data_IF_902928296928
#
_entry.id   IF_902928296928
#
_cell.length_a   1.000
_cell.length_b   1.000
_cell.length_c   1.000
_cell.angle_alpha   90.00
_cell.angle_beta   90.00
_cell.angle_gamma   90.00
#
_symmetry.space_group_name_H-M   'P 1'
#
loop_
_entity.id
_entity.type
_entity.pdbx_description
1 polymer ?
#
# COMPACT_ATOMS: atom_id res chain seq x y z
N UNK A 1 -42.44 18.96 -20.54
CA UNK A 1 -42.04 19.11 -19.93
C UNK A 1 -41.83 18.51 -18.62
N UNK A 2 -41.57 16.96 -18.47
CA UNK A 2 -41.57 16.52 -17.34
C UNK A 2 -40.08 16.63 -16.85
N UNK A 3 -39.37 18.10 -15.99
CA UNK A 3 -38.72 18.01 -14.81
C UNK A 3 -38.36 16.77 -14.44
N UNK A 4 -38.00 15.56 -14.59
CA UNK A 4 -36.94 14.53 -13.78
C UNK A 4 -36.16 15.23 -13.07
N UNK A 5 -36.17 16.03 -11.81
CA UNK A 5 -35.27 16.43 -11.18
C UNK A 5 -34.43 14.92 -10.52
N UNK A 6 -33.67 14.29 -11.01
CA UNK A 6 -32.82 13.52 -10.39
C UNK A 6 -32.15 14.27 -9.37
N UNK A 7 -32.96 13.16 -8.24
CA UNK A 7 -32.90 13.59 -6.93
C UNK A 7 -31.48 12.74 -6.32
N UNK A 8 -30.20 13.45 -7.13
CA UNK A 8 -28.80 12.82 -6.84
C UNK A 8 -28.92 13.04 -5.29
N UNK A 9 -28.67 12.22 -4.53
CA UNK A 9 -28.51 12.18 -2.92
C UNK A 9 -26.89 12.70 -2.92
N UNK A 10 -26.48 13.96 -2.33
CA UNK A 10 -25.63 14.30 -2.08
C UNK A 10 -24.67 13.86 -1.26
N UNK A 11 -23.42 13.22 -1.54
CA UNK A 11 -22.61 12.67 -0.83
C UNK A 11 -22.22 12.80 0.33
N UNK A 12 -22.42 12.67 1.72
CA UNK A 12 -21.46 12.74 2.73
C UNK A 12 -20.20 12.32 2.67
N UNK A 13 -18.95 11.71 1.88
CA UNK A 13 -17.75 11.27 1.61
C UNK A 13 -17.83 11.26 0.42
N UNK A 14 -16.76 11.49 0.12
CA UNK A 14 -15.93 12.51 -1.45
C UNK A 14 -14.63 11.58 -1.73
N UNK A 15 -14.00 10.43 -1.92
CA UNK A 15 -13.02 10.17 -2.40
C UNK A 15 -12.17 10.76 -3.49
N UNK A 16 -10.94 11.72 -3.35
CA UNK A 16 -9.94 12.18 -4.04
C UNK A 16 -8.80 11.21 -4.04
N UNK A 17 -8.94 10.70 -5.23
CA UNK A 17 -7.35 9.75 -5.82
C UNK A 17 -6.65 10.63 -7.20
N UNK A 18 -5.40 10.76 -6.64
CA UNK A 18 -4.74 11.53 -7.63
C UNK A 18 -4.45 10.15 -8.42
N UNK A 19 -4.31 10.40 -10.07
CA UNK A 19 -4.20 9.46 -10.58
C UNK A 19 -3.30 9.75 -12.02
N UNK A 20 -2.93 9.50 -12.39
CA UNK A 20 -2.23 9.33 -14.02
C UNK A 20 -1.50 7.73 -14.32
N UNK A 21 -1.83 7.10 -15.86
CA UNK A 21 -0.68 5.75 -16.32
C UNK A 21 -0.31 4.61 -14.86
N UNK A 22 -1.47 4.31 -14.06
CA UNK A 22 -1.51 3.33 -13.04
C UNK A 22 -2.66 2.46 -13.20
N UNK A 23 -3.07 1.96 -14.94
CA UNK A 23 -4.16 1.19 -14.99
C UNK A 23 -4.58 -0.03 -13.94
N UNK A 24 -3.62 -0.71 -13.75
CA UNK A 24 -3.29 -1.89 -12.66
C UNK A 24 -3.97 -1.67 -11.23
N UNK A 25 -3.12 -0.39 -10.79
CA UNK A 25 -3.36 -0.35 -9.49
C UNK A 25 -5.00 0.19 -9.18
N UNK A 26 -5.43 0.93 -10.18
CA UNK A 26 -6.54 1.94 -10.39
C UNK A 26 -7.35 0.35 -9.95
N UNK A 27 -7.19 -0.55 -11.40
CA UNK A 27 -8.40 -1.70 -11.24
C UNK A 27 -8.61 -2.20 -9.71
N UNK A 28 -7.59 -2.53 -9.32
CA UNK A 28 -7.30 -3.48 -8.05
C UNK A 28 -7.91 -2.59 -6.86
N UNK A 29 -7.92 -1.19 -6.98
CA UNK A 29 -8.16 0.11 -6.18
C UNK A 29 -10.03 -0.10 -6.81
N UNK A 30 -10.46 0.17 -7.70
CA UNK A 30 -11.66 0.42 -7.95
C UNK A 30 -12.31 -1.04 -7.59
N UNK A 31 -12.12 -2.24 -7.54
CA UNK A 31 -12.35 -2.96 -7.68
C UNK A 31 -12.61 -3.76 -5.86
N UNK A 32 -11.23 -3.31 -5.60
CA UNK A 32 -11.18 -3.44 -4.04
C UNK A 32 -12.48 -2.33 -2.58
N UNK A 33 -11.90 -1.46 -3.22
CA UNK A 33 -12.85 0.13 -2.29
C UNK A 33 -14.50 -0.54 -2.77
N UNK A 34 -15.02 -1.21 -4.09
CA UNK A 34 -16.00 -1.79 -4.45
C UNK A 34 -16.75 -2.49 -2.42
N UNK A 35 -15.78 -3.36 -2.35
CA UNK A 35 -16.14 -3.88 -1.07
C UNK A 35 -16.13 -3.62 -0.09
N UNK A 36 -14.40 -2.46 0.37
CA UNK A 36 -14.69 -1.83 1.42
C UNK A 36 -15.78 -0.67 1.77
N UNK A 37 -16.58 -0.69 0.34
CA UNK A 37 -17.14 0.54 0.87
C UNK A 37 -18.95 0.38 0.58
N UNK A 38 -18.99 -1.23 0.63
CA UNK A 38 -20.21 -1.71 0.13
C UNK A 38 -21.55 -1.71 0.88
N UNK A 39 -21.22 -1.33 2.29
CA UNK A 39 -21.98 -1.03 3.44
C UNK A 39 -22.44 0.75 3.10
N UNK A 40 -22.17 1.50 2.40
CA UNK A 40 -22.19 2.93 2.58
C UNK A 40 -22.74 3.14 1.28
N UNK A 41 -23.97 4.22 1.54
CA UNK A 41 -24.49 4.93 0.14
C UNK A 41 -24.76 5.59 0.21
N UNK A 42 -23.63 6.20 0.55
CA UNK A 42 -23.58 8.08 0.71
C UNK A 42 -22.08 8.48 0.46
N UNK A 43 -21.35 7.88 -0.68
CA UNK A 43 -20.23 8.24 -0.36
C UNK A 43 -20.12 8.68 -2.50
N UNK A 44 -19.22 8.95 -3.00
CA UNK A 44 -18.17 8.51 -4.49
C UNK A 44 -16.75 9.13 -4.22
N UNK A 45 -16.31 8.10 -5.50
CA UNK A 45 -14.91 8.52 -5.84
C UNK A 45 -14.30 8.52 -7.23
N UNK A 46 -13.73 9.87 -7.00
CA UNK A 46 -12.86 10.76 -8.25
C UNK A 46 -11.65 10.29 -8.58
N UNK A 47 -11.83 9.50 -9.17
CA UNK A 47 -9.89 9.52 -10.07
C UNK A 47 -9.69 10.88 -10.55
N UNK A 48 -9.05 12.05 -9.79
CA UNK A 48 -8.75 13.23 -10.13
C UNK A 48 -7.21 12.66 -11.43
N UNK A 49 -7.82 12.91 -12.36
CA UNK A 49 -7.00 12.28 -13.64
C UNK A 49 -6.48 13.37 -14.28
N UNK A 50 -4.92 13.80 -13.99
CA UNK A 50 -4.00 15.02 -14.94
C UNK A 50 -3.60 14.13 -16.46
N UNK A 51 -4.62 14.83 -17.24
CA UNK A 51 -4.13 13.99 -18.46
C UNK A 51 -3.35 14.88 -19.66
N UNK A 52 -2.54 16.25 -19.14
CA UNK A 52 -1.51 16.45 -19.84
C UNK A 52 -0.17 15.72 -19.70
N UNK A 53 1.06 16.24 -21.14
CA UNK A 53 2.03 15.58 -20.70
C UNK A 53 3.12 16.53 -19.96
N UNK A 54 2.67 17.04 -18.64
CA UNK A 54 3.86 17.48 -17.80
C UNK A 54 4.05 16.66 -16.40
N UNK A 55 4.93 16.68 -15.51
CA UNK A 55 5.03 16.05 -14.76
C UNK A 55 3.83 15.91 -13.55
N UNK A 56 3.47 14.87 -13.50
CA UNK A 56 2.37 14.67 -11.96
C UNK A 56 2.51 15.31 -10.57
N UNK A 57 1.28 16.03 -10.62
CA UNK A 57 1.08 17.21 -9.30
C UNK A 57 0.40 16.62 -8.86
N UNK A 58 0.71 15.73 -8.21
CA UNK A 58 -0.02 15.14 -6.68
C UNK A 58 -0.46 15.60 -6.15
N UNK A 59 -0.01 17.30 -5.60
CA UNK A 59 -0.88 18.37 -4.89
C UNK A 59 -2.27 18.87 -5.48
N UNK A 60 -1.63 19.43 -6.51
CA UNK A 60 -2.59 19.98 -7.62
C UNK A 60 -3.86 18.95 -7.63
N UNK A 61 -3.33 18.14 -8.24
CA UNK A 61 -4.91 17.02 -8.53
C UNK A 61 -5.26 16.66 -7.65
N UNK A 62 -5.23 16.90 -6.17
CA UNK A 62 -6.08 16.88 -4.94
C UNK A 62 -6.71 17.60 -4.52
N UNK A 63 -6.09 19.06 -5.00
CA UNK A 63 -6.72 20.55 -4.61
C UNK A 63 -7.72 20.31 -5.76
N UNK A 64 -7.65 20.33 -6.96
CA UNK A 64 -8.64 20.11 -8.36
C UNK A 64 -9.37 19.36 -8.38
N UNK A 65 -9.47 18.10 -7.26
CA UNK A 65 -10.27 16.80 -6.96
C UNK A 65 -11.39 18.03 -5.94
N UNK A 66 -10.74 18.93 -4.99
CA UNK A 66 -11.88 19.19 -4.27
C UNK A 66 -12.70 20.64 -4.54
N UNK A 67 -12.01 21.04 -5.41
CA UNK A 67 -12.46 22.29 -6.30
C UNK A 67 -13.55 21.60 -7.26
N UNK A 68 -13.35 20.57 -8.28
CA UNK A 68 -14.53 20.08 -8.83
C UNK A 68 -15.94 19.29 -8.05
N UNK A 69 -15.52 19.11 -6.66
CA UNK A 69 -16.55 18.72 -5.67
C UNK A 69 -17.37 19.79 -4.91
N UNK A 70 -16.23 21.01 -4.92
CA UNK A 70 -16.94 22.18 -4.29
C UNK A 70 -17.75 22.73 -5.71
N UNK A 71 -17.59 23.15 -6.71
CA UNK A 71 -18.09 23.31 -8.05
C UNK A 71 -19.41 22.93 -8.33
N UNK A 72 -19.27 20.87 -8.26
CA UNK A 72 -20.34 20.24 -8.33
C UNK A 72 -21.70 20.42 -7.02
N UNK A 73 -20.78 21.09 -5.75
CA UNK A 73 -21.72 20.86 -4.61
C UNK A 73 -21.63 21.63 -3.68
N UNK A 74 -22.05 23.28 -4.33
CA UNK A 74 -21.44 24.60 -3.91
C UNK A 74 -22.03 25.05 -2.06
N UNK A 75 -23.11 24.41 -2.12
CA UNK A 75 -24.05 24.30 -0.72
C UNK A 75 -23.06 23.80 0.48
N UNK A 76 -22.89 22.09 -0.25
CA UNK A 76 -22.68 21.63 0.70
C UNK A 76 -21.34 20.62 0.96
N UNK A 77 -20.45 20.97 0.33
CA UNK A 77 -19.06 21.06 -0.13
C UNK A 77 -18.62 21.12 1.52
N UNK A 78 -18.50 21.91 1.99
CA UNK A 78 -18.00 22.25 3.71
C UNK A 78 -18.38 20.91 4.32
N UNK A 79 -19.45 21.05 4.24
CA UNK A 79 -19.69 19.88 5.37
C UNK A 79 -19.17 18.13 4.86
N UNK A 80 -19.09 18.30 3.49
CA UNK A 80 -19.17 16.90 2.79
C UNK A 80 -17.28 16.72 3.76
N UNK A 81 -16.94 14.80 3.79
CA UNK A 81 -15.97 14.59 4.48
C UNK A 81 -15.14 14.07 2.76
N UNK A 82 -13.90 14.82 2.38
CA UNK A 82 -12.83 14.41 1.90
C UNK A 82 -11.97 13.34 2.15
N UNK A 83 -11.57 12.20 1.20
CA UNK A 83 -10.61 11.60 1.45
C UNK A 83 -9.54 11.28 0.59
N UNK A 84 -8.48 11.97 1.04
CA UNK A 84 -8.01 12.09 0.25
C UNK A 84 -6.71 10.62 0.35
N UNK A 85 -6.66 10.17 -1.08
CA UNK A 85 -6.26 8.27 -0.57
C UNK A 85 -5.37 8.14 -1.85
N UNK A 86 -3.92 7.50 -2.20
CA UNK A 86 -3.33 7.43 -3.37
C UNK A 86 -3.53 6.27 -3.87
N UNK A 87 -3.78 5.55 -5.16
CA UNK A 87 -4.17 4.71 -5.66
C UNK A 87 -3.70 3.67 -5.61
N UNK A 88 -2.40 3.25 -5.15
CA UNK A 88 -1.86 2.12 -4.76
C UNK A 88 -2.01 1.83 -3.09
N UNK A 89 -2.97 2.48 -1.97
CA UNK A 89 -2.96 2.10 -0.75
C UNK A 89 -4.52 1.92 -0.41
N UNK A 90 -4.77 0.87 0.00
CA UNK A 90 -5.99 0.40 0.27
C UNK A 90 -6.77 -0.61 1.71
N UNK A 91 -7.21 -0.26 2.35
CA UNK A 91 -7.16 -1.21 3.70
C UNK A 91 -7.31 -2.72 3.42
N UNK A 92 -6.91 -3.35 4.09
CA UNK A 92 -7.52 -5.02 3.71
C UNK A 92 -8.56 -5.59 4.05
N UNK A 93 -9.11 -4.92 4.95
CA UNK A 93 -10.67 -5.07 5.23
C UNK A 93 -11.55 -3.75 5.72
N UNK A 94 -12.95 -3.63 6.20
CA UNK A 94 -13.62 -2.40 6.44
C UNK A 94 -13.07 -1.94 7.95
N UNK A 95 -12.25 -1.73 7.68
CA UNK A 95 -11.40 -0.83 9.56
C UNK A 95 -11.59 0.41 9.29
N UNK A 96 -11.96 1.17 8.65
CA UNK A 96 -12.14 2.92 8.86
C UNK A 96 -13.36 2.99 8.07
N UNK A 97 -14.48 4.46 8.84
CA UNK A 97 -15.43 4.73 8.70
C UNK A 97 -15.25 5.83 8.14
N UNK A 98 -14.36 6.02 7.45
CA UNK A 98 -14.23 7.46 6.84
C UNK A 98 -14.84 8.92 7.06
N UNK A 99 -15.21 8.96 8.03
CA UNK A 99 -15.97 9.99 8.93
C UNK A 99 -14.87 10.96 9.76
N UNK A 100 -15.15 12.02 10.03
CA UNK A 100 -14.26 13.61 10.74
C UNK A 100 -15.56 14.61 10.85
N UNK A 101 -14.78 15.65 11.88
CA UNK A 101 -15.83 16.32 12.12
C UNK A 101 -14.67 17.83 12.08
N UNK A 102 -15.82 18.63 11.80
CA UNK A 102 -14.49 19.89 11.35
C UNK A 102 -13.93 20.18 12.31
N UNK A 103 -12.65 20.93 11.98
CA UNK A 103 -11.44 21.06 12.96
C UNK A 103 -10.51 19.80 13.68
N UNK A 104 -11.01 18.63 12.85
CA UNK A 104 -10.39 17.43 13.17
C UNK A 104 -10.27 16.51 11.71
N UNK A 105 -8.23 16.46 11.73
CA UNK A 105 -8.13 15.67 10.32
C UNK A 105 -7.94 14.58 10.85
N UNK A 106 -8.39 13.51 10.44
CA UNK A 106 -7.81 11.95 10.78
C UNK A 106 -6.89 11.79 9.73
N UNK A 107 -5.14 10.93 10.13
CA UNK A 107 -4.64 10.36 9.30
C UNK A 107 -4.79 9.20 9.53
N UNK A 108 -5.24 8.11 8.60
CA UNK A 108 -5.31 6.37 8.68
C UNK A 108 -3.88 5.56 7.97
N UNK A 109 -3.02 5.93 7.05
CA UNK A 109 -1.82 5.56 6.50
C UNK A 109 -1.50 6.64 6.24
N UNK A 110 0.08 6.21 6.10
CA UNK A 110 0.79 6.94 6.08
C UNK A 110 2.80 6.69 6.69
N UNK A 111 3.30 8.27 7.32
CA UNK A 111 4.37 8.64 8.08
C UNK A 111 4.02 10.03 8.98
N UNK A 112 3.94 9.23 9.99
CA UNK A 112 3.86 10.48 11.37
C UNK A 112 4.25 11.99 11.22
N UNK A 113 5.30 11.91 10.09
CA UNK A 113 6.01 13.62 9.90
C UNK A 113 5.12 13.88 9.00
N UNK A 114 4.14 13.53 8.24
CA UNK A 114 3.71 14.02 7.23
C UNK A 114 2.05 14.00 7.41
N UNK A 115 1.17 14.64 6.19
CA UNK A 115 0.13 13.72 6.16
C UNK A 115 -0.06 13.33 4.47
N UNK A 116 0.66 12.19 4.12
CA UNK A 116 0.23 11.41 3.03
C UNK A 116 -0.38 9.88 3.24
N UNK A 117 -1.20 9.23 2.28
CA UNK A 117 -1.25 8.21 2.02
C UNK A 117 -2.99 8.35 1.82
N UNK A 118 -3.13 8.19 3.45
CA UNK A 118 -4.78 7.83 3.53
C UNK A 118 -5.22 9.06 4.65
N UNK A 119 -5.69 9.99 3.99
CA UNK A 119 -6.13 11.21 5.05
C UNK A 119 -7.45 11.87 4.83
N UNK A 120 -8.34 12.02 6.38
CA UNK A 120 -9.62 12.46 6.02
C UNK A 120 -9.93 14.00 6.94
N UNK A 121 -10.85 15.16 5.96
CA UNK A 121 -10.42 16.31 6.53
C UNK A 121 -11.96 16.79 5.70
N UNK A 122 -12.64 17.52 6.51
CA UNK A 122 -14.22 18.38 5.84
C UNK A 122 -13.37 19.26 5.05
N UNK A 123 -14.72 19.56 4.39
CA UNK A 123 -14.22 20.47 2.91
C UNK A 123 -14.23 22.08 3.30
N UNK A 124 -14.86 22.33 4.72
CA UNK A 124 -14.56 23.82 4.78
C UNK A 124 -13.10 23.79 5.85
N UNK A 125 -12.56 22.69 6.42
CA UNK A 125 -11.40 22.90 6.93
C UNK A 125 -10.00 22.91 5.97
N UNK A 126 -10.27 21.96 4.61
CA UNK A 126 -9.70 21.68 3.84
C UNK A 126 -9.23 22.99 2.86
N UNK A 127 -10.40 23.74 2.69
CA UNK A 127 -10.39 25.40 2.34
C UNK A 127 -9.80 26.40 2.80
N UNK A 128 -10.14 26.05 4.17
CA UNK A 128 -9.73 27.10 5.29
C UNK A 128 -7.89 27.05 4.95
N UNK A 129 -7.52 25.96 4.99
CA UNK A 129 -6.12 25.82 4.75
C UNK A 129 -5.48 25.98 3.34
N UNK A 130 -6.34 26.31 2.76
CA UNK A 130 -5.94 26.84 1.34
C UNK A 130 -4.81 25.72 0.42
N UNK A 131 -5.71 23.97 0.95
CA UNK A 131 -5.18 22.70 0.74
C UNK A 131 -4.27 22.73 0.53
N UNK A 132 -3.52 21.28 -0.32
CA UNK A 132 -2.10 21.23 -0.32
C UNK A 132 -1.16 22.25 -1.48
N UNK A 133 0.07 22.40 -1.62
CA UNK A 133 0.87 23.32 -2.52
C UNK A 133 0.87 22.05 -3.70
N UNK A 134 1.03 23.14 -4.73
CA UNK A 134 0.96 22.58 -6.28
C UNK A 134 2.28 22.23 -6.62
N UNK A 135 3.19 21.24 -6.09
CA UNK A 135 4.68 21.05 -6.09
C UNK A 135 4.88 19.90 -7.50
N UNK A 136 5.76 20.27 -8.08
CA UNK A 136 5.52 19.69 -9.43
C UNK A 136 6.82 18.36 -9.45
N UNK A 137 7.62 18.36 -8.85
CA UNK A 137 8.14 17.24 -7.74
C UNK A 137 7.59 16.04 -6.98
N UNK A 138 7.78 15.22 -6.49
CA UNK A 138 7.59 14.81 -5.55
C UNK A 138 8.06 14.67 -4.30
N UNK A 139 7.07 14.30 -3.30
CA UNK A 139 7.11 15.02 -1.70
C UNK A 139 7.34 16.16 -1.50
N UNK A 140 7.08 16.44 -0.36
CA UNK A 140 6.81 17.57 0.49
C UNK A 140 5.54 18.09 0.52
N UNK A 141 4.83 17.80 -0.08
CA UNK A 141 3.73 18.65 -0.68
C UNK A 141 2.47 18.09 0.45
N UNK A 142 2.66 16.82 1.45
CA UNK A 142 2.03 16.05 2.48
C UNK A 142 2.52 16.52 3.99
N UNK A 143 4.00 16.69 3.66
CA UNK A 143 4.36 17.80 5.15
C UNK A 143 4.61 18.89 5.33
N UNK A 144 4.01 19.84 4.08
CA UNK A 144 3.59 21.00 3.97
C UNK A 144 1.37 21.13 4.26
N UNK A 145 1.01 20.37 4.24
CA UNK A 145 -0.11 19.80 4.21
C UNK A 145 -0.37 19.76 5.92
N UNK A 146 0.64 19.18 6.43
CA UNK A 146 0.67 18.80 7.78
C UNK A 146 0.71 20.30 8.61
N UNK A 147 1.79 20.99 8.45
CA UNK A 147 1.80 21.97 8.51
C UNK A 147 0.87 23.27 8.73
N UNK A 148 0.28 23.28 7.66
CA UNK A 148 -0.80 24.26 7.32
C UNK A 148 -2.26 23.59 8.24
N UNK A 149 -2.41 22.20 8.96
CA UNK A 149 -3.05 21.75 9.41
C UNK A 149 -2.35 22.44 11.17
N UNK A 150 -1.69 22.03 11.34
CA UNK A 150 -0.93 22.31 12.84
C UNK A 150 -1.27 23.87 12.75
N UNK A 151 -1.01 24.58 12.12
CA UNK A 151 -0.77 26.14 11.84
C UNK A 151 -2.39 27.08 11.86
N UNK A 152 -3.03 26.21 11.64
CA UNK A 152 -4.79 26.46 11.73
C UNK A 152 -5.44 25.75 12.57
N UNK A 153 -4.50 25.02 13.73
CA UNK A 153 -4.91 24.32 14.82
C UNK A 153 -5.91 23.64 14.61
N UNK A 154 -6.23 22.92 13.86
CA UNK A 154 -6.59 21.79 13.27
C UNK A 154 -6.42 20.18 14.00
N UNK A 155 -6.57 19.36 14.75
CA UNK A 155 -6.48 18.48 15.28
C UNK A 155 -6.03 17.34 14.56
N UNK A 156 -4.82 17.24 14.58
CA UNK A 156 -4.44 15.82 14.13
C UNK A 156 -4.23 14.33 14.76
N UNK A 157 -5.52 13.34 14.17
CA UNK A 157 -6.37 12.62 14.76
C UNK A 157 -5.49 11.68 14.26
N UNK A 158 -4.89 11.05 15.18
CA UNK A 158 -4.21 9.27 14.75
C UNK A 158 -4.12 8.21 15.59
N UNK A 159 -5.20 7.99 16.07
CA UNK A 159 -6.15 6.89 16.96
C UNK A 159 -6.21 5.52 16.10
N UNK A 160 -6.29 6.14 15.18
CA UNK A 160 -6.70 4.70 14.39
C UNK A 160 -5.41 4.64 12.93
N UNK A 161 -4.29 4.76 13.32
CA UNK A 161 -3.34 5.31 12.56
C UNK A 161 -2.40 4.12 11.99
N UNK A 162 -1.93 3.92 11.14
CA UNK A 162 -1.59 2.31 10.15
C UNK A 162 0.06 3.60 9.57
N UNK A 163 1.38 2.55 9.90
CA UNK A 163 2.58 2.75 9.32
C UNK A 163 2.45 2.16 8.50
N UNK A 164 3.64 3.34 7.24
CA UNK A 164 3.73 2.33 6.04
C UNK A 164 4.61 0.44 6.50
N UNK A 165 3.83 -0.41 5.66
CA UNK A 165 4.51 -2.06 5.33
C UNK A 165 2.96 -2.12 6.44
N UNK A 166 2.50 -2.03 7.46
CA UNK A 166 1.49 -2.77 7.94
C UNK A 166 0.42 -3.66 7.60
N UNK A 167 0.30 -4.63 7.34
CA UNK A 167 -0.05 -5.67 6.77
C UNK A 167 -1.86 -5.95 6.87
N UNK A 168 -2.50 -4.42 7.71
CA UNK A 168 -3.70 -3.79 7.52
C UNK A 168 -4.25 -3.41 6.25
N UNK A 169 -2.87 -2.61 5.76
CA UNK A 169 -2.71 -1.42 4.23
C UNK A 169 -2.45 -2.23 3.21
N UNK A 170 -3.09 -2.50 2.33
CA UNK A 170 -2.43 -3.09 0.93
C UNK A 170 -2.10 -2.16 0.29
N UNK A 171 -0.24 -2.02 0.10
CA UNK A 171 0.53 -0.99 -0.71
C UNK A 171 0.78 -1.43 -1.46
N UNK A 172 0.34 -1.80 -2.86
CA UNK A 172 1.23 -1.99 -4.51
C UNK A 172 1.77 -1.26 -4.50
N UNK A 173 3.33 -1.63 -5.26
CA UNK A 173 4.58 -1.35 -4.98
C UNK A 173 4.81 -0.42 -6.46
N UNK A 174 4.49 0.53 -6.34
CA UNK A 174 4.80 2.16 -7.22
C UNK A 174 6.08 2.63 -7.54
N UNK A 175 7.31 1.76 -7.94
CA UNK A 175 8.11 1.94 -8.62
C UNK A 175 9.60 2.71 -7.13
N UNK A 176 10.48 2.48 -7.56
CA UNK A 176 11.55 2.91 -6.38
C UNK A 176 12.54 4.43 -7.08
N UNK A 177 11.94 4.86 -8.52
CA UNK A 177 12.16 6.16 -8.87
C UNK A 177 11.48 7.01 -8.95
N UNK A 178 11.75 8.08 -8.10
CA UNK A 178 11.03 9.44 -8.21
C UNK A 178 11.69 10.60 -8.56
N UNK A 179 10.56 11.59 -9.66
CA UNK A 179 11.13 12.66 -10.13
C UNK A 179 11.30 13.33 -9.21
N UNK A 180 11.76 14.30 -8.84
CA UNK A 180 12.32 15.19 -7.49
C UNK A 180 12.54 16.70 -8.09
N UNK A 181 12.41 17.94 -7.11
CA UNK A 181 12.66 19.24 -7.59
C UNK A 181 13.57 19.53 -6.26
N UNK A 182 14.59 19.61 -5.99
CA UNK A 182 15.69 20.42 -5.03
C UNK A 182 14.86 21.75 -4.13
N UNK A 183 14.09 22.48 -5.01
CA UNK A 183 13.73 23.94 -4.65
C UNK A 183 12.49 23.21 -3.14
N UNK A 184 11.76 22.48 -3.29
CA UNK A 184 10.46 21.90 -3.06
C UNK A 184 10.80 21.78 -1.52
N UNK A 185 11.34 21.05 -1.02
CA UNK A 185 12.09 21.39 0.30
C UNK A 185 12.57 22.16 1.06
N UNK A 186 12.79 22.95 0.75
CA UNK A 186 13.17 24.77 0.86
C UNK A 186 11.65 25.55 0.81
N UNK A 187 10.91 25.76 -0.19
CA UNK A 187 9.19 25.35 -0.14
C UNK A 187 8.61 25.22 1.10
N UNK A 188 8.30 23.93 1.30
CA UNK A 188 7.92 23.56 2.67
C UNK A 188 8.79 23.85 3.74
N UNK A 189 9.71 24.28 3.75
CA UNK A 189 10.29 24.89 5.03
C UNK A 189 9.97 26.10 5.32
N UNK A 190 9.28 27.09 3.97
CA UNK A 190 9.48 28.41 3.74
C UNK A 190 7.96 28.85 3.45
N UNK A 191 7.16 27.69 4.07
CA UNK A 191 5.66 27.72 3.56
C UNK A 191 4.84 29.29 3.73
N UNK A 192 3.78 29.73 3.25
CA UNK A 192 3.38 31.11 3.93
C UNK A 192 1.93 30.69 3.33
N UNK A 193 1.24 29.22 3.10
CA UNK A 193 0.03 29.26 2.58
C UNK A 193 -0.29 29.57 1.19
N UNK A 194 0.15 30.33 0.62
CA UNK A 194 0.27 31.10 -0.40
C UNK A 194 -0.21 29.99 -2.03
N UNK A 195 0.80 29.42 -1.75
CA UNK A 195 0.51 27.94 -2.56
C UNK A 195 -0.81 26.80 -2.66
N UNK A 196 -1.59 27.02 -3.37
CA UNK A 196 -2.44 25.79 -3.09
C UNK A 196 -3.83 26.36 -3.89
N UNK A 197 -4.87 25.66 -3.55
CA UNK A 197 -6.41 26.27 -4.03
C UNK A 197 -6.31 27.36 -4.58
N UNK A 198 -6.19 28.17 -4.51
CA UNK A 198 -6.75 29.62 -4.50
C UNK A 198 -5.24 30.19 -5.76
N UNK A 199 -4.33 29.31 -6.06
CA UNK A 199 -2.95 29.42 -6.51
C UNK A 199 -3.23 29.05 -7.95
N UNK A 200 -4.26 27.96 -8.20
CA UNK A 200 -4.71 27.35 -9.20
C UNK A 200 -5.54 28.28 -10.09
N UNK A 201 -4.70 28.44 -11.32
CA UNK A 201 -5.73 29.12 -12.65
C UNK A 201 -5.81 28.63 -14.07
N UNK A 202 -6.58 29.33 -14.73
CA UNK A 202 -6.92 28.49 -16.16
C UNK A 202 -6.88 26.94 -16.38
N UNK A 203 -7.76 26.63 -14.99
CA UNK A 203 -8.16 25.33 -15.00
C UNK A 203 -9.19 24.67 -15.60
N UNK A 204 -8.79 23.88 -16.01
CA UNK A 204 -10.31 23.11 -17.31
C UNK A 204 -10.12 21.78 -17.29
N UNK A 205 -11.28 21.21 -16.69
CA UNK A 205 -11.67 19.68 -16.30
C UNK A 205 -12.94 18.88 -17.03
N UNK A 206 -13.29 18.28 -17.02
CA UNK A 206 -14.59 17.12 -17.35
C UNK A 206 -14.81 16.33 -16.10
N UNK A 207 -16.38 16.34 -15.70
CA UNK A 207 -16.47 15.10 -14.47
C UNK A 207 -17.21 13.84 -15.78
N UNK A 208 -16.78 12.70 -15.62
CA UNK A 208 -17.26 11.34 -16.33
C UNK A 208 -17.20 10.30 -15.95
N UNK A 209 -17.71 9.42 -16.45
CA UNK A 209 -18.25 7.73 -16.09
C UNK A 209 -16.40 7.32 -16.39
N UNK A 210 -16.04 7.63 -17.26
CA UNK A 210 -14.72 7.07 -17.91
C UNK A 210 -13.64 7.84 -18.11
N UNK A 211 -12.29 7.47 -17.90
CA UNK A 211 -11.09 8.21 -18.23
C UNK A 211 -11.04 9.10 -19.75
N UNK A 212 -10.22 9.83 -20.02
CA UNK A 212 -9.59 10.33 -21.36
C UNK A 212 -8.77 9.60 -21.90
N UNK A 213 -7.72 8.99 -21.23
CA UNK A 213 -7.32 7.96 -21.74
C UNK A 213 -7.78 6.40 -21.96
N UNK A 214 -7.82 5.82 -23.05
CA UNK A 214 -8.31 4.73 -23.64
C UNK A 214 -7.96 3.21 -22.50
N UNK A 215 -6.73 3.64 -22.05
CA UNK A 215 -6.13 2.07 -21.31
C UNK A 215 -6.49 2.18 -20.19
N UNK A 216 -7.23 3.47 -19.44
CA UNK A 216 -7.60 2.77 -18.17
C UNK A 216 -8.96 2.10 -18.31
N UNK A 217 -9.82 2.51 -19.29
CA UNK A 217 -10.82 2.14 -19.51
C UNK A 217 -11.22 0.60 -19.99
N UNK A 218 -9.93 0.18 -20.00
CA UNK A 218 -10.07 -1.63 -20.25
C UNK A 218 -10.13 -2.54 -19.23
N UNK A 219 -10.04 -2.49 -18.08
CA UNK A 219 -10.49 -2.68 -17.08
C UNK A 219 -11.46 -2.23 -16.24
N UNK A 220 -12.11 -1.92 -16.46
CA UNK A 220 -13.17 -1.07 -16.15
C UNK A 220 -14.50 -1.87 -14.97
N UNK A 221 -14.73 -1.53 -13.54
CA UNK A 221 -15.32 -2.05 -12.84
C UNK A 221 -16.67 -1.65 -12.88
N UNK A 222 -17.46 -2.49 -12.45
CA UNK A 222 -19.03 -1.89 -12.84
C UNK A 222 -19.36 -1.31 -11.25
N UNK A 223 -19.08 0.19 -10.87
CA UNK A 223 -19.57 0.86 -9.83
C UNK A 223 -19.91 2.14 -10.06
N UNK A 224 -21.71 2.60 -9.98
CA UNK A 224 -22.07 3.92 -9.91
C UNK A 224 -21.17 4.80 -9.28
N UNK A 225 -20.70 4.81 -8.18
CA UNK A 225 -20.36 5.66 -7.71
C UNK A 225 -18.54 6.24 -7.71
N UNK A 226 -18.13 5.39 -8.64
CA UNK A 226 -16.98 5.61 -9.34
C UNK A 226 -16.85 6.95 -10.52
N UNK A 227 -15.82 7.50 -10.79
CA UNK A 227 -15.93 9.08 -11.55
C UNK A 227 -14.24 9.16 -11.71
N UNK A 228 -14.23 9.91 -13.24
CA UNK A 228 -13.05 10.65 -13.01
C UNK A 228 -13.14 12.04 -13.66
N UNK A 229 -12.32 12.70 -13.15
CA UNK A 229 -12.42 14.46 -13.07
C UNK A 229 -10.95 14.10 -14.22
N UNK A 230 -11.40 14.60 -15.76
CA UNK A 230 -10.07 14.66 -16.46
C UNK A 230 -9.73 15.62 -16.85
N UNK A 231 -8.52 16.18 -15.61
CA UNK A 231 -8.11 17.15 -15.79
C UNK A 231 -6.68 17.74 -17.41
N UNK A 232 -7.68 18.49 -17.91
CA UNK A 232 -6.87 18.77 -19.35
C UNK A 232 -5.92 19.64 -19.37
N UNK A 233 -6.03 21.18 -18.61
CA UNK A 233 -5.35 22.34 -18.37
C UNK A 233 -5.32 22.73 -16.47
N UNK A 234 -4.48 23.19 -16.02
CA UNK A 234 -4.75 24.15 -15.00
C UNK A 234 -3.27 24.96 -14.90
N UNK A 235 -3.06 25.58 -14.47
CA UNK A 235 -1.85 26.37 -14.28
C UNK A 235 -1.79 26.56 -12.48
N UNK A 236 -0.64 26.78 -12.18
CA UNK A 236 -0.12 27.12 -10.25
C UNK A 236 1.20 28.39 -10.81
N UNK A 237 1.11 28.72 -9.06
CA UNK A 237 2.20 29.43 -9.18
C UNK A 237 3.22 29.51 -9.35
N UNK A 238 4.22 28.62 -9.74
CA UNK A 238 5.34 28.61 -10.48
C UNK A 238 4.90 27.75 -11.78
N UNK A 239 5.50 28.61 -12.63
CA UNK A 239 5.66 27.75 -14.12
C UNK A 239 6.53 26.76 -14.53
N UNK A 240 5.92 25.78 -15.04
CA UNK A 240 6.35 24.16 -15.38
C UNK A 240 7.33 24.48 -15.77
N UNK A 241 7.75 24.83 -16.96
CA UNK A 241 8.71 25.14 -17.81
C UNK A 241 9.89 25.37 -17.12
N UNK A 242 10.07 26.24 -15.80
CA UNK A 242 11.24 26.92 -15.18
C UNK A 242 11.24 25.90 -13.79
N UNK A 243 10.15 25.30 -13.72
CA UNK A 243 10.30 24.10 -12.32
C UNK A 243 11.04 22.68 -13.05
N UNK A 244 10.30 22.26 -14.43
CA UNK A 244 11.28 20.65 -15.16
C UNK A 244 12.40 21.33 -15.21
N UNK A 245 13.41 22.21 -15.47
CA UNK A 245 14.78 22.71 -15.60
C UNK A 245 15.08 22.15 -14.12
N UNK A 246 15.31 22.31 -13.13
CA UNK A 246 15.79 21.24 -12.11
C UNK A 246 14.95 20.19 -11.33
N UNK A 247 14.36 19.38 -12.35
CA UNK A 247 14.27 17.58 -12.30
C UNK A 247 14.97 16.79 -12.09
N UNK A 248 15.24 16.19 -10.63
CA UNK A 248 16.31 14.39 -10.78
C UNK A 248 16.01 13.18 -10.48
N UNK A 249 16.27 12.60 -11.36
CA UNK A 249 15.75 10.92 -10.76
C UNK A 249 16.49 10.64 -9.45
N UNK A 250 15.81 10.26 -8.52
CA UNK A 250 15.85 9.74 -6.98
C UNK A 250 15.61 8.78 -6.74
N UNK A 251 16.21 7.84 -6.79
CA UNK A 251 16.23 6.32 -6.36
C UNK A 251 16.04 6.17 -4.54
N UNK A 252 14.56 5.82 -3.84
CA UNK A 252 14.31 5.74 -2.46
C UNK A 252 14.97 4.71 -1.62
N UNK A 253 15.89 4.11 -2.45
CA UNK A 253 17.42 3.46 -1.75
C UNK A 253 18.64 4.44 -1.10
N UNK A 254 18.42 5.59 -1.94
CA UNK A 254 19.00 6.22 -1.99
C UNK A 254 19.36 7.61 -0.22
N UNK A 255 20.08 8.14 0.41
CA UNK A 255 20.06 8.71 1.41
C UNK A 255 19.51 10.08 1.45
N UNK A 256 18.40 10.56 2.09
CA UNK A 256 17.32 11.24 1.42
C UNK A 256 17.96 12.77 1.56
N UNK A 257 19.30 12.80 1.85
CA UNK A 257 20.06 14.18 1.79
C UNK A 257 19.96 14.38 0.01
N UNK A 258 20.23 13.30 -0.60
CA UNK A 258 20.18 13.10 -2.28
C UNK A 258 18.75 14.08 -2.69
N UNK A 259 17.82 14.04 -1.90
CA UNK A 259 16.55 15.37 -2.10
C UNK A 259 16.88 16.67 -2.41
N UNK A 260 17.66 16.84 -1.50
CA UNK A 260 18.04 18.49 -1.54
C UNK A 260 19.30 18.67 -2.26
N UNK A 261 20.12 17.67 -2.36
CA UNK A 261 21.80 17.84 -2.78
C UNK A 261 21.48 16.61 -3.88
N UNK A 262 20.80 16.41 -5.04
CA UNK A 262 20.56 15.69 -6.15
C UNK A 262 21.96 15.28 -7.09
N UNK A 263 22.45 13.86 -7.62
CA UNK A 263 23.45 13.90 -8.45
C UNK A 263 22.75 14.76 -10.12
N UNK A 264 24.02 15.66 -10.27
CA UNK A 264 23.54 16.35 -11.88
C UNK A 264 23.60 15.00 -12.76
N UNK A 265 24.59 13.76 -12.79
CA UNK A 265 24.27 12.79 -13.54
C UNK A 265 22.91 12.39 -14.14
N UNK A 266 21.68 12.46 -12.91
CA UNK A 266 20.73 12.24 -12.80
C UNK A 266 19.86 13.34 -13.51
N UNK A 267 20.36 14.24 -13.69
CA UNK A 267 19.11 15.94 -14.02
C UNK A 267 18.08 14.88 -14.89
N UNK A 268 16.68 15.50 -15.00
CA UNK A 268 15.66 14.44 -16.23
C UNK A 268 15.61 15.47 -17.54
N UNK A 269 15.48 14.63 -18.57
CA UNK A 269 15.54 15.13 -19.31
C UNK A 269 13.53 14.88 -19.50
N UNK A 270 13.14 16.65 -19.52
CA UNK A 270 11.67 17.15 -20.08
C UNK A 270 10.84 16.65 -21.27
N UNK A 271 11.82 16.11 -22.15
CA UNK A 271 11.10 15.22 -23.08
C UNK A 271 10.63 14.08 -23.29
N UNK A 272 10.56 13.18 -22.01
CA UNK A 272 10.50 12.07 -21.53
C UNK A 272 10.23 11.54 -20.01
N UNK A 273 9.04 12.18 -19.84
CA UNK A 273 8.68 12.33 -17.96
C UNK A 273 7.64 11.42 -18.01
N UNK A 274 7.33 10.34 -18.74
CA UNK A 274 6.81 9.34 -18.80
C UNK A 274 6.43 8.07 -17.80
N UNK A 275 5.95 8.72 -16.48
CA UNK A 275 6.58 7.09 -15.35
C UNK A 275 4.84 5.88 -15.78
N UNK A 276 5.29 5.50 -16.96
CA UNK A 276 4.60 3.89 -16.70
C UNK A 276 5.06 3.39 -16.24
N UNK A 277 4.20 2.01 -15.88
CA UNK A 277 4.75 0.74 -14.71
C UNK A 277 5.42 -0.26 -15.54
N UNK A 278 5.74 0.18 -16.79
CA UNK A 278 7.19 -0.55 -18.00
C UNK A 278 8.52 0.04 -17.25
N UNK A 279 8.45 1.27 -16.78
CA UNK A 279 9.65 1.94 -16.05
C UNK A 279 10.11 1.17 -14.76
N UNK A 280 9.46 0.28 -14.06
CA UNK A 280 9.70 -1.06 -13.18
C UNK A 280 10.07 -2.37 -13.79
N UNK A 281 10.48 -2.29 -15.14
CA UNK A 281 10.93 -3.63 -15.43
C UNK A 281 12.68 -3.10 -15.87
N UNK A 282 13.09 -2.29 -15.41
CA UNK A 282 14.65 -2.10 -15.57
C UNK A 282 15.04 -1.47 -13.93
N UNK A 283 14.46 -1.97 -13.29
CA UNK A 283 15.14 -1.35 -11.63
C UNK A 283 16.99 -2.04 -11.69
N UNK A 284 17.62 -1.12 -10.79
CA UNK A 284 18.62 -1.37 -11.12
C UNK A 284 19.16 -1.90 -9.87
N UNK A 285 19.32 -3.37 -10.48
CA UNK A 285 20.43 -4.10 -8.62
C UNK A 285 21.49 -3.48 -8.02
N UNK A 286 21.20 -3.52 -6.84
CA UNK A 286 22.02 -2.79 -5.63
C UNK A 286 22.94 -3.99 -5.17
N UNK A 287 23.26 -4.32 -5.19
CA UNK A 287 24.31 -5.51 -3.96
C UNK A 287 23.90 -4.99 -2.32
N UNK A 288 23.69 -5.85 -1.92
CA UNK A 288 23.52 -5.75 -0.45
C UNK A 288 25.20 -5.66 0.57
N UNK A 289 25.48 -5.12 1.38
CA UNK A 289 26.52 -4.93 2.51
C UNK A 289 27.19 -6.76 2.50
N UNK A 290 27.14 -7.59 2.47
CA UNK A 290 27.42 -9.07 2.27
C UNK A 290 28.02 -9.62 0.81
N UNK A 291 26.95 -8.94 -0.02
CA UNK A 291 27.03 -9.20 -1.62
C UNK A 291 28.49 -8.64 -2.13
N UNK A 292 28.43 -7.57 -1.84
CA UNK A 292 29.44 -6.44 -2.13
C UNK A 292 31.00 -6.79 -1.97
N UNK A 293 30.76 -7.06 0.12
CA UNK A 293 32.04 -7.76 0.24
C UNK A 293 32.33 -8.90 -0.28
N UNK A 294 31.42 -9.70 -0.94
CA UNK A 294 31.85 -11.08 -1.43
C UNK A 294 32.49 -10.86 -3.23
N UNK A 295 31.87 -10.08 -3.62
CA UNK A 295 32.23 -8.99 -5.30
C UNK A 295 33.49 -8.75 -5.03
N UNK A 296 33.77 -8.17 -3.76
CA UNK A 296 35.44 -7.76 -3.46
C UNK A 296 36.59 -8.49 -3.61
N UNK A 297 36.40 -9.63 -2.73
CA UNK A 297 36.68 -10.76 -2.43
C UNK A 297 36.80 -11.37 -3.54
N UNK A 298 35.89 -11.47 -4.70
CA UNK A 298 35.92 -12.21 -5.87
C UNK A 298 36.89 -11.39 -6.77
N UNK A 299 37.57 -10.24 -6.65
CA UNK A 299 38.10 -9.33 -7.31
C UNK A 299 36.82 -8.73 -8.52
N UNK A 300 35.72 -8.84 -8.21
CA UNK A 300 34.85 -8.43 -8.81
C UNK A 300 33.92 -6.82 -8.25
N UNK A 301 34.71 -5.40 -8.77
CA UNK A 301 34.39 -4.16 -8.43
C UNK A 301 32.66 -4.01 -8.34
N UNK A 302 32.47 -4.07 -7.68
CA UNK A 302 30.32 -4.04 -6.80
C UNK A 302 30.09 -2.83 -7.73
N UNK A 303 29.50 -2.91 -9.18
CA UNK A 303 28.52 -2.08 -9.36
C UNK A 303 28.60 -0.75 -9.06
N UNK A 304 28.51 0.39 -9.26
CA UNK A 304 28.17 2.12 -9.29
C UNK A 304 27.05 2.64 -9.67
N UNK A 305 26.73 2.56 -8.13
CA UNK A 305 25.16 3.41 -8.59
C UNK A 305 25.17 4.85 -9.29
N UNK A 306 25.86 5.09 -9.54
CA UNK A 306 26.30 6.39 -9.63
C UNK A 306 26.98 6.53 -11.05
N UNK A 307 27.12 5.25 -12.13
CA UNK A 307 27.45 4.99 -13.38
C UNK A 307 26.41 5.01 -14.64
N UNK A 308 25.93 6.03 -15.15
CA UNK A 308 24.87 5.64 -16.05
C UNK A 308 24.84 4.75 -17.31
N UNK A 309 25.79 3.85 -16.98
CA UNK A 309 26.15 2.40 -17.92
C UNK A 309 25.05 1.73 -17.03
N UNK A 310 23.78 1.46 -17.35
CA UNK A 310 22.66 0.68 -16.81
C UNK A 310 23.33 -0.83 -17.17
N UNK A 311 23.86 -1.59 -16.04
CA UNK A 311 23.77 -2.84 -16.42
C UNK A 311 22.23 -3.22 -16.39
N UNK A 312 22.08 -3.55 -17.50
CA UNK A 312 20.84 -4.64 -17.42
C UNK A 312 21.40 -5.99 -17.12
N UNK A 313 21.10 -6.06 -15.65
CA UNK A 313 21.43 -7.29 -15.02
C UNK A 313 20.23 -8.23 -15.39
N UNK A 314 20.08 -9.24 -16.69
CA UNK A 314 19.47 -9.95 -17.07
C UNK A 314 19.45 -11.31 -15.58
N UNK A 315 17.17 -11.25 -15.38
CA UNK A 315 17.39 -12.55 -14.18
C UNK A 315 17.97 -14.08 -14.73
N UNK A 316 18.51 -13.94 -16.09
CA UNK A 316 18.65 -15.69 -16.61
C UNK A 316 20.28 -15.40 -15.70
N UNK A 317 20.95 -14.98 -16.19
CA UNK A 317 22.53 -14.69 -15.75
C UNK A 317 22.89 -14.61 -14.34
N UNK A 318 21.98 -14.88 -13.34
CA UNK A 318 22.34 -15.20 -12.21
C UNK A 318 23.09 -16.54 -12.05
N UNK A 319 24.13 -16.62 -11.35
CA UNK A 319 24.38 -18.03 -11.08
C UNK A 319 23.63 -18.68 -9.88
N UNK A 320 22.97 -19.51 -9.93
CA UNK A 320 22.27 -20.57 -9.26
C UNK A 320 22.79 -19.99 -7.78
N UNK A 321 21.53 -19.82 -7.00
CA UNK A 321 21.98 -19.71 -5.16
C UNK A 321 22.56 -20.48 -4.54
N UNK A 322 23.73 -21.17 -4.50
CA UNK A 322 24.66 -22.33 -4.13
C UNK A 322 24.36 -22.39 -2.58
N UNK A 323 23.43 -21.37 -1.57
CA UNK A 323 23.31 -21.03 -0.73
C UNK A 323 21.98 -21.68 -0.37
N UNK A 324 21.10 -22.14 -0.91
CA UNK A 324 20.31 -22.76 -0.79
C UNK A 324 19.82 -24.30 -1.11
N UNK A 325 20.95 -24.72 -1.84
CA UNK A 325 21.28 -26.96 -2.19
C UNK A 325 22.04 -26.80 -0.86
N UNK A 326 23.08 -25.86 -0.04
CA UNK A 326 23.74 -27.09 1.07
C UNK A 326 22.94 -26.73 2.40
N UNK A 327 22.30 -25.61 2.39
CA UNK A 327 20.80 -25.86 3.66
C UNK A 327 19.94 -26.90 3.23
N UNK A 328 19.33 -26.92 1.93
CA UNK A 328 18.16 -28.21 1.72
C UNK A 328 19.19 -29.60 2.24
N UNK A 329 20.50 -29.60 1.35
CA UNK A 329 20.83 -30.56 1.85
C UNK A 329 21.15 -31.00 3.01
N UNK A 330 21.63 -30.14 4.09
CA UNK A 330 22.09 -30.39 5.67
C UNK A 330 20.84 -30.49 5.99
N UNK A 331 19.66 -30.20 5.95
CA UNK A 331 18.30 -29.82 6.37
C UNK A 331 17.08 -31.63 5.94
N UNK A 332 18.02 -32.05 4.74
CA UNK A 332 17.80 -33.59 4.30
C UNK A 332 18.57 -34.58 4.77
N UNK A 333 19.57 -34.28 5.51
CA UNK A 333 20.81 -35.11 5.93
C UNK A 333 20.18 -35.17 7.47
N UNK A 334 20.21 -33.80 8.03
CA UNK A 334 19.55 -33.82 9.69
C UNK A 334 17.93 -34.92 9.58
N UNK A 335 17.09 -34.81 8.55
CA UNK A 335 15.93 -35.88 8.66
C UNK A 335 16.10 -36.92 8.13
N UNK A 336 17.14 -37.06 7.45
CA UNK A 336 17.30 -38.88 7.25
C UNK A 336 18.38 -39.47 8.70
N UNK A 337 18.95 -38.39 9.46
CA UNK A 337 19.73 -38.96 10.43
C UNK A 337 18.63 -38.97 11.53
N UNK A 338 17.67 -38.41 11.59
CA UNK A 338 16.08 -38.53 12.87
C UNK A 338 15.17 -39.20 12.24
N UNK A 339 15.27 -39.96 10.84
CA UNK A 339 14.59 -40.87 10.55
C UNK A 339 15.33 -42.65 10.75
N UNK A 340 16.11 -42.63 10.69
CA UNK A 340 17.35 -43.44 11.24
C UNK A 340 17.28 -43.51 12.57
N UNK A 341 17.07 -42.71 13.29
CA UNK A 341 17.31 -42.86 15.00
C UNK A 341 15.85 -42.99 15.32
N UNK A 342 14.21 -42.93 14.84
CA UNK A 342 13.30 -43.08 15.29
C UNK A 342 13.37 -44.33 15.00
N UNK A 343 14.01 -45.19 13.42
CA UNK A 343 13.75 -46.57 13.13
C UNK A 343 14.74 -47.35 13.79
N UNK A 344 15.84 -46.89 14.52
CA UNK A 344 16.26 -47.38 15.76
C UNK A 344 15.37 -47.62 16.82
N UNK A 345 14.95 -46.55 17.24
CA UNK A 345 13.84 -46.68 18.30
C UNK A 345 12.35 -47.43 18.48
N UNK A 346 12.02 -47.98 17.10
CA UNK A 346 10.84 -48.68 16.69
C UNK A 346 10.89 -49.95 16.68
N UNK A 347 12.45 -50.13 16.78
CA UNK A 347 13.09 -52.14 17.47
C UNK A 347 13.15 -52.25 18.75
N UNK A 348 12.79 -51.47 19.58
CA UNK A 348 12.99 -52.17 21.07
C UNK A 348 11.22 -52.91 21.31
N UNK A 349 10.64 -54.00 21.50
CA UNK A 349 9.59 -54.83 21.47
C UNK A 349 8.94 -53.94 22.85
N UNK A 350 8.38 -53.79 23.17
CA UNK A 350 7.10 -53.79 24.71
C UNK A 350 5.57 -52.95 24.22
N UNK A 351 4.57 -53.63 24.17
CA UNK A 351 3.29 -53.77 24.06
C UNK A 351 2.44 -52.48 23.50
N UNK A 352 1.55 -53.02 22.78
CA UNK A 352 0.71 -52.87 22.84
C UNK A 352 -0.43 -51.38 23.16
N UNK A 353 -0.65 -50.51 22.61
CA UNK A 353 -1.79 -49.88 22.28
C UNK A 353 -1.59 -49.08 20.81
N UNK A 354 -1.82 -49.41 19.86
CA UNK A 354 -2.16 -47.99 18.82
C UNK A 354 -2.62 -48.88 17.71
N UNK A 355 -3.47 -49.56 16.94
CA UNK A 355 -4.33 -50.47 16.01
C UNK A 355 -5.09 -49.77 15.31
N UNK A 356 -4.85 -48.59 15.96
CA UNK A 356 -6.81 -47.24 15.05
C UNK A 356 -5.95 -46.01 14.34
N UNK A 357 -4.82 -45.62 14.63
CA UNK A 357 -3.81 -44.92 13.48
C UNK A 357 -3.74 -45.21 12.49
N UNK A 358 -3.39 -46.43 11.96
CA UNK A 358 -3.28 -46.82 10.64
C UNK A 358 -4.11 -46.87 9.44
N UNK A 359 -5.56 -46.25 9.58
CA UNK A 359 -6.35 -45.89 8.56
C UNK A 359 -6.48 -44.87 7.84
N UNK A 360 -5.84 -43.50 8.66
CA UNK A 360 -6.34 -42.11 8.22
C UNK A 360 -5.04 -41.51 7.19
N UNK A 361 -3.90 -42.32 7.27
CA UNK A 361 -2.80 -42.07 6.37
C UNK A 361 -3.12 -42.43 4.77
N UNK A 362 -4.09 -43.20 4.03
CA UNK A 362 -4.16 -43.22 2.94
C UNK A 362 -5.18 -42.85 2.07
N UNK A 363 -5.38 -41.92 2.36
CA UNK A 363 -6.00 -41.03 1.34
C UNK A 363 -5.92 -39.62 1.21
N UNK A 364 -5.65 -38.64 0.28
CA UNK A 364 -5.30 -37.39 -0.24
C UNK A 364 -3.69 -37.62 -0.63
N UNK A 365 -3.43 -38.50 -1.60
CA UNK A 365 -2.14 -38.46 -2.58
C UNK A 365 -2.27 -38.89 -3.58
N UNK A 366 -3.16 -38.21 -4.65
CA UNK A 366 -2.99 -38.27 -6.49
C UNK A 366 -3.22 -36.85 -6.96
N UNK A 367 -2.96 -36.13 -7.60
CA UNK A 367 -2.73 -35.39 -8.40
C UNK A 367 -1.66 -35.90 -9.59
N UNK A 368 -2.24 -35.77 -11.14
CA UNK A 368 -1.64 -36.01 -12.09
C UNK A 368 -3.02 -35.58 -13.36
N UNK A 369 -2.40 -34.93 -14.53
CA UNK A 369 -3.61 -34.21 -15.08
C UNK A 369 -3.40 -34.90 -16.64
N UNK A 370 -4.90 -34.76 -17.32
CA UNK A 370 -4.96 -34.08 -18.90
C UNK A 370 -6.30 -34.43 -19.58
N UNK A 371 -6.44 -33.32 -20.39
CA UNK A 371 -7.25 -33.05 -21.75
C UNK A 371 -8.74 -32.79 -21.54
N UNK A 372 -8.81 -31.44 -22.37
CA UNK A 372 -9.71 -31.54 -23.09
C UNK A 372 -11.32 -30.87 -23.19
N UNK A 373 -11.63 -29.95 -23.82
CA UNK A 373 -13.01 -29.59 -23.89
C UNK A 373 -14.31 -30.74 -24.58
N UNK A 374 -15.01 -30.99 -23.74
CA UNK A 374 -16.39 -31.35 -24.24
C UNK A 374 -17.60 -30.43 -23.78
N UNK A 375 -18.59 -29.80 -24.22
CA UNK A 375 -19.54 -29.09 -23.82
C UNK A 375 -20.53 -30.01 -23.48
N UNK A 376 -21.54 -29.54 -23.07
CA UNK A 376 -23.02 -30.16 -23.26
C UNK A 376 -24.00 -29.32 -22.28
N UNK A 377 -24.76 -28.24 -22.81
CA UNK A 377 -25.98 -27.67 -22.63
C UNK A 377 -26.72 -27.86 -20.77
N UNK A 378 -26.77 -26.68 -21.09
CA UNK A 378 -28.42 -26.08 -20.47
C UNK A 378 -29.41 -27.21 -20.89
N UNK A 379 -30.08 -27.59 -20.27
CA UNK A 379 -31.56 -27.40 -19.86
C UNK A 379 -32.11 -28.26 -18.70
N UNK A 380 -33.81 -27.34 -18.38
CA UNK A 380 -35.04 -28.63 -17.38
C UNK A 380 -34.37 -28.88 -16.36
N UNK A 381 -35.36 -29.12 -15.15
CA UNK A 381 -36.69 -28.01 -15.12
C UNK A 381 -37.18 -28.13 -13.65
N UNK A 382 -37.20 -27.22 -12.82
CA UNK A 382 -39.02 -27.29 -12.08
C UNK A 382 -39.04 -28.54 -11.00
N UNK A 383 -39.10 -28.31 -9.93
CA UNK A 383 -40.37 -27.97 -9.01
C UNK A 383 -40.16 -27.95 -7.53
N UNK A 384 -41.34 -27.19 -6.85
CA UNK A 384 -41.61 -27.44 -5.59
C UNK A 384 -40.79 -28.04 -4.58
N UNK A 385 -41.16 -27.30 -2.75
CA UNK A 385 -42.38 -26.12 -2.72
C UNK A 385 -41.97 -26.03 -0.95
N UNK A 386 -41.76 -24.77 -0.63
CA UNK A 386 -42.68 -24.05 -0.11
C UNK A 386 -43.21 -24.33 1.91
N UNK A 387 -43.34 -23.24 2.64
CA UNK A 387 -43.92 -23.38 3.45
C UNK A 387 -42.90 -23.87 5.07
N UNK A 388 -43.14 -23.90 6.12
CA UNK A 388 -43.38 -22.63 7.39
C UNK A 388 -43.34 -23.58 8.40
N UNK A 389 -43.10 -22.83 9.42
CA UNK A 389 -43.50 -21.14 9.89
C UNK A 389 -42.65 -20.55 11.93
N UNK A 390 -42.98 -19.33 11.84
CA UNK A 390 -42.66 -18.80 13.21
C UNK A 390 -42.29 -19.54 14.48
N UNK A 391 -41.27 -18.86 15.15
CA UNK A 391 -41.58 -18.95 16.46
C UNK A 391 -41.36 -17.35 16.63
N UNK A 392 -41.72 -16.95 18.14
CA UNK A 392 -41.51 -15.50 18.64
C UNK A 392 -40.86 -15.56 20.18
N UNK A 393 -40.18 -14.68 20.23
CA UNK A 393 -39.71 -13.51 21.50
C UNK A 393 -39.49 -15.02 22.77
N UNK A 394 -38.04 -14.33 23.19
CA UNK A 394 -38.19 -14.11 24.66
C UNK A 394 -36.25 -13.73 24.69
N UNK A 395 -36.09 -12.83 26.22
CA UNK A 395 -34.73 -12.31 26.02
C UNK A 395 -33.85 -13.49 26.62
N UNK A 396 -32.52 -13.33 26.50
CA UNK A 396 -31.63 -13.79 27.67
C UNK A 396 -30.12 -12.83 27.30
N UNK A 397 -29.55 -12.32 28.10
CA UNK A 397 -28.39 -11.55 28.22
C UNK A 397 -27.46 -12.99 28.31
N UNK A 398 -25.85 -12.52 28.24
CA UNK A 398 -24.79 -13.47 28.68
C UNK A 398 -24.89 -15.23 27.62
N UNK A 399 -24.33 -15.12 26.86
CA UNK A 399 -23.51 -15.96 25.92
C UNK A 399 -22.62 -15.86 24.91
N UNK A 400 -21.91 -15.39 25.21
CA UNK A 400 -20.50 -14.95 24.20
C UNK A 400 -19.15 -15.16 24.76
N UNK A 401 -18.98 -15.68 25.43
CA UNK A 401 -17.27 -15.91 25.83
C UNK A 401 -17.58 -17.38 25.73
N UNK A 402 -18.03 -18.37 25.96
CA UNK A 402 -17.53 -20.18 25.65
C UNK A 402 -17.53 -20.51 24.29
N UNK A 403 -18.22 -20.18 22.69
CA UNK A 403 -17.78 -20.42 21.92
C UNK A 403 -16.04 -20.88 21.18
N UNK A 404 -15.73 -19.68 21.85
CA UNK A 404 -14.04 -19.60 21.27
C UNK A 404 -13.07 -20.38 21.61
N UNK A 405 -13.20 -21.43 22.68
CA UNK A 405 -12.47 -22.23 23.53
C UNK A 405 -12.27 -23.56 23.16
N UNK A 406 -13.29 -24.33 22.02
CA UNK A 406 -13.02 -25.70 21.68
C UNK A 406 -12.83 -25.93 20.10
N UNK A 407 -10.90 -25.68 19.70
CA UNK A 407 -10.82 -26.68 18.57
C UNK A 407 -8.94 -25.93 18.34
N UNK A 408 -8.54 -25.57 19.34
CA UNK A 408 -7.26 -26.08 18.84
C UNK A 408 -6.52 -26.91 20.11
N UNK A 409 -5.57 -27.79 19.91
CA UNK A 409 -4.90 -28.90 20.47
C UNK A 409 -3.70 -27.85 21.53
N UNK A 410 -3.40 -28.52 22.45
CA UNK A 410 -2.58 -28.02 23.70
C UNK A 410 -1.34 -27.51 23.71
N UNK A 411 -0.61 -27.82 22.42
CA UNK A 411 0.28 -28.16 21.78
C UNK A 411 0.58 -26.70 20.41
N UNK A 412 -0.47 -26.14 19.94
CA UNK A 412 -0.48 -24.79 19.22
C UNK A 412 0.07 -23.47 19.42
N UNK A 413 1.42 -23.52 19.11
CA UNK A 413 2.27 -22.08 19.78
C UNK A 413 1.76 -21.27 17.95
N UNK A 414 0.98 -20.08 18.88
CA UNK A 414 0.82 -19.12 17.80
C UNK A 414 2.21 -18.14 17.14
N UNK A 415 2.28 -18.33 16.11
CA UNK A 415 3.23 -17.51 15.50
C UNK A 415 3.10 -16.20 16.18
N UNK A 416 4.39 -15.97 16.05
CA UNK A 416 5.11 -13.86 16.78
C UNK A 416 4.16 -12.90 15.61
N UNK A 417 3.51 -12.53 15.96
CA UNK A 417 3.12 -10.89 15.35
C UNK A 417 4.51 -10.36 15.81
N UNK A 418 4.39 -9.54 14.02
CA UNK A 418 5.72 -9.10 13.83
C UNK A 418 7.18 -9.62 13.38
N UNK A 419 7.00 -10.42 11.95
CA UNK A 419 8.35 -10.51 11.82
C UNK A 419 7.86 -10.00 9.96
N UNK A 420 8.57 -8.84 9.98
CA UNK A 420 8.80 -8.70 8.54
C UNK A 420 10.13 -9.05 8.20
N UNK A 421 10.13 -10.29 7.28
CA UNK A 421 11.53 -11.21 6.32
C UNK A 421 12.63 -9.54 6.47
N UNK A 422 13.89 -10.09 7.21
CA UNK A 422 15.02 -8.86 7.48
C UNK A 422 14.99 -8.56 5.91
N UNK A 423 14.98 -9.27 4.94
CA UNK A 423 14.65 -8.65 3.37
C UNK A 423 13.82 -7.68 3.45
N UNK A 424 12.68 -7.82 3.37
CA UNK A 424 11.37 -6.67 3.32
C UNK A 424 11.69 -5.66 4.27
N UNK A 425 12.23 -5.81 5.76
CA UNK A 425 11.96 -4.73 6.54
C UNK A 425 13.74 -3.59 6.38
N UNK A 426 14.41 -4.38 5.79
CA UNK A 426 15.86 -3.81 5.14
C UNK A 426 15.43 -2.89 3.61
N UNK A 427 14.87 -3.31 2.40
CA UNK A 427 14.17 -3.05 1.28
C UNK A 427 13.19 -1.47 1.91
N UNK A 428 12.23 -2.06 2.89
CA UNK A 428 11.52 -0.73 2.71
C UNK A 428 12.48 0.50 3.71
N UNK A 429 13.71 0.23 4.62
CA UNK A 429 14.27 1.49 5.02
C UNK A 429 14.00 1.27 6.50
N UNK A 430 13.89 0.15 7.36
CA UNK A 430 13.57 0.22 8.79
C UNK A 430 14.16 -0.27 9.40
N UNK A 431 14.95 0.02 10.17
CA UNK A 431 15.92 -0.62 11.15
C UNK A 431 15.42 -1.40 11.71
N UNK A 432 15.80 -2.68 11.84
CA UNK A 432 14.62 -3.54 12.80
C UNK A 432 15.49 -3.35 14.44
N UNK A 433 14.63 -3.14 15.41
CA UNK A 433 14.91 -2.97 16.74
C UNK A 433 15.71 -4.28 17.59
N UNK A 434 17.06 -4.11 17.90
CA UNK A 434 17.85 -5.14 18.56
C UNK A 434 16.80 -6.05 19.62
N UNK A 435 16.20 -6.99 19.30
CA UNK A 435 16.45 -7.76 20.52
C UNK A 435 17.27 -7.63 21.61
N UNK A 436 17.61 -7.28 22.48
CA UNK A 436 18.16 -7.48 24.08
C UNK A 436 18.22 -9.09 24.20
N UNK A 437 18.89 -9.63 23.55
CA UNK A 437 19.30 -11.12 24.49
C UNK A 437 20.17 -11.06 25.41
N UNK A 438 19.69 -11.12 26.70
CA UNK A 438 20.45 -11.11 27.46
C UNK A 438 21.19 -12.25 28.09
N UNK A 439 22.47 -12.66 27.71
CA UNK A 439 23.04 -13.82 27.72
C UNK A 439 23.56 -14.04 29.53
N UNK A 440 22.60 -14.47 30.11
CA UNK A 440 23.00 -15.20 31.58
C UNK A 440 24.24 -15.89 31.43
N UNK A 441 25.02 -15.63 32.21
CA UNK A 441 26.55 -16.33 32.14
C UNK A 441 26.67 -17.30 33.33
N UNK A 442 25.91 -18.69 33.47
CA UNK A 442 25.97 -19.33 34.16
C UNK A 442 27.67 -19.70 34.30
N UNK A 443 28.20 -18.69 35.03
CA UNK A 443 29.87 -18.94 35.07
C UNK A 443 30.38 -18.82 36.56
N UNK A 444 30.06 -18.12 37.19
CA UNK A 444 30.68 -17.38 38.39
C UNK A 444 30.29 -17.66 39.80
N UNK A 445 29.66 -18.74 39.18
CA UNK A 445 28.83 -19.29 41.03
C UNK A 445 29.84 -20.55 41.24
N UNK A 446 30.56 -20.73 40.94
CA UNK A 446 31.52 -21.71 41.87
C UNK A 446 32.85 -21.64 42.38
N UNK A 447 33.18 -20.39 43.23
CA UNK A 447 34.33 -20.16 44.04
C UNK A 447 34.08 -18.95 45.33
N UNK A 448 33.75 -19.51 46.36
CA UNK A 448 33.91 -19.61 47.53
C UNK A 448 33.22 -20.70 48.57
N UNK A 449 34.15 -21.88 48.78
CA UNK A 449 34.18 -22.51 49.50
C UNK A 449 35.07 -23.20 49.61
N UNK A 450 36.01 -22.64 50.67
CA UNK A 450 37.12 -22.97 51.73
C UNK A 450 37.82 -21.97 52.43
N UNK A 451 37.26 -21.84 53.49
CA UNK A 451 38.45 -22.17 54.87
C UNK A 451 40.25 -21.74 54.50
N UNK A 452 40.28 -20.96 55.13
CA UNK A 452 40.28 -20.54 56.57
C UNK A 452 40.61 -19.20 56.54
#
# INVERSE_FOLDING_TARGET
MTNVSDNKKIPSKVFIVPYRNREEQKFFFSKYMSYIMEDFTDYEIYFSHQTDNRSFNRGATKNIGFLAIKDKYPQDYKNITFIFNDVDTIPFTKIFNYETSIGVVKHYYGFKYTLGGIVVIKGVDFEEINGYPNYWGWGSEDSCLQKRCENANLVIDRSNFFPIGSPQILHLFDGISRIINKKDSIREKNDNGIDGISSIYRLQYNIDATSTNPKDNLYNVDNPNIYFINITLFLTAFDYNNESKEFYNYDLREPKKKIIEPNLNRKCDVNNMDQSTESWTNIPYYPTINEKKEMISLGIKPPNPYDNTGYNYNLNDRPPPQYHQTKYILQQQQQQQQHQILQRSIFQPHNLKNKQFMQYINRENYFNPKHKNVTYNQEQILKEDNDSEKYHHTENHQITEEITNKILPDNYIRPPINIYSPHYATYMGIKPKATTSAKLNMSSMVRNMRTR
#
